data_IF_136614057050
#
_entry.id   IF_136614057050
#
_cell.length_a   1.000
_cell.length_b   1.000
_cell.length_c   1.000
_cell.angle_alpha   90.00
_cell.angle_beta   90.00
_cell.angle_gamma   90.00
#
_symmetry.space_group_name_H-M   'P 1'
#
loop_
_entity.id
_entity.type
_entity.pdbx_description
1 polymer ?
#
# COMPACT_ATOMS: atom_id res chain seq x y z
N UNK A 1 -8.97 6.90 -6.04
CA UNK A 1 -7.88 6.59 -4.72
C UNK A 1 -8.37 7.12 -3.82
N UNK A 2 -8.52 6.19 -2.91
CA UNK A 2 -8.24 6.97 -1.14
C UNK A 2 -7.23 6.42 -0.47
N UNK A 3 -6.23 7.26 0.02
CA UNK A 3 -5.30 7.20 0.72
C UNK A 3 -5.85 7.44 2.37
N UNK A 4 -5.92 6.53 3.08
CA UNK A 4 -5.96 6.28 4.73
C UNK A 4 -5.02 6.04 5.48
N UNK A 5 -5.10 7.07 6.69
CA UNK A 5 -4.14 6.63 7.84
C UNK A 5 -4.97 5.48 8.77
N UNK A 6 -4.82 6.23 10.34
CA UNK A 6 -5.53 5.12 11.17
C UNK A 6 -5.08 3.86 11.55
N UNK A 7 -4.63 3.05 10.27
CA UNK A 7 -4.22 1.59 10.45
C UNK A 7 -2.90 1.51 10.41
N UNK A 8 -1.18 1.22 10.82
CA UNK A 8 -0.51 1.62 10.99
C UNK A 8 0.38 0.49 10.31
N UNK A 9 -0.14 -0.61 9.43
CA UNK A 9 -0.31 -1.71 8.45
C UNK A 9 -0.09 -1.17 7.29
N UNK A 10 0.58 -0.98 6.35
CA UNK A 10 0.58 -0.76 5.19
C UNK A 10 -0.58 -2.03 4.56
N UNK A 11 -1.09 -1.52 3.06
CA UNK A 11 -2.24 -2.45 2.94
C UNK A 11 -2.69 -1.65 1.26
N UNK A 12 -2.91 -1.89 0.46
CA UNK A 12 -3.70 -2.03 -0.91
C UNK A 12 -4.87 -2.84 -1.72
N UNK A 13 -6.21 -2.51 -1.50
CA UNK A 13 -7.06 -2.83 -1.85
C UNK A 13 -7.95 -2.53 -3.06
N UNK A 14 -8.34 -3.26 -3.98
CA UNK A 14 -9.89 -2.55 -4.65
C UNK A 14 -11.42 -2.78 -3.71
N UNK A 15 -11.54 -1.72 -3.86
CA UNK A 15 -13.14 -1.32 -3.11
C UNK A 15 -13.91 -0.97 -4.82
N UNK A 16 -14.88 -1.95 -4.62
CA UNK A 16 -16.13 -1.53 -5.81
C UNK A 16 -17.12 -1.18 -4.97
N UNK A 17 -17.69 -0.49 -5.64
CA UNK A 17 -19.10 0.60 -5.17
C UNK A 17 -20.22 0.24 -6.27
N UNK A 18 -21.40 0.79 -6.16
CA UNK A 18 -22.41 0.43 -7.32
C UNK A 18 -22.26 1.03 -8.77
N UNK A 19 -21.37 2.42 -8.89
CA UNK A 19 -20.92 3.02 -9.41
C UNK A 19 -19.31 3.20 -10.00
N UNK A 20 -18.99 2.18 -9.46
CA UNK A 20 -17.50 2.12 -10.13
C UNK A 20 -16.68 1.48 -8.62
N UNK A 21 -15.07 2.31 -8.48
CA UNK A 21 -14.55 1.64 -7.65
C UNK A 21 -13.32 2.11 -7.24
N UNK A 22 -12.57 2.12 -6.31
CA UNK A 22 -11.59 2.51 -5.76
C UNK A 22 -10.29 2.42 -5.12
N UNK A 23 -8.90 2.29 -5.56
CA UNK A 23 -8.00 1.60 -4.81
C UNK A 23 -7.84 2.38 -3.02
N UNK A 24 -8.13 1.69 -2.22
CA UNK A 24 -7.86 2.17 -0.53
C UNK A 24 -6.31 1.62 -0.36
N UNK A 25 -5.58 2.63 0.32
CA UNK A 25 -4.64 2.36 0.46
C UNK A 25 -4.37 3.08 1.94
N UNK A 26 -3.68 1.90 2.86
CA UNK A 26 -3.39 2.17 4.40
C UNK A 26 -1.73 2.29 4.32
N UNK A 27 -1.48 3.49 4.97
CA UNK A 27 -0.35 3.60 5.54
C UNK A 27 0.49 3.40 6.65
N UNK A 28 1.72 2.57 5.92
CA UNK A 28 2.65 2.62 7.43
C UNK A 28 2.94 3.90 8.08
N UNK A 29 3.36 3.83 9.50
CA UNK A 29 3.54 4.97 10.74
C UNK A 29 5.75 4.82 10.50
N UNK A 30 5.90 6.19 10.42
CA UNK A 30 7.72 6.65 11.11
C UNK A 30 7.74 6.67 12.26
N UNK A 31 6.68 6.46 13.20
CA UNK A 31 6.71 6.60 14.78
C UNK A 31 7.30 5.60 15.56
N UNK A 32 8.38 6.34 16.38
CA UNK A 32 8.93 5.18 17.45
C UNK A 32 8.60 4.48 18.48
N UNK A 33 7.09 4.68 18.43
CA UNK A 33 6.50 3.91 19.51
C UNK A 33 6.18 2.10 19.24
N UNK A 34 5.97 1.63 20.06
CA UNK A 34 5.77 0.17 20.43
C UNK A 34 4.89 -0.03 19.76
N UNK A 35 4.88 -0.83 18.52
CA UNK A 35 3.83 -0.95 17.63
C UNK A 35 3.93 -2.61 17.24
N UNK A 36 2.74 -3.24 16.77
CA UNK A 36 3.06 -4.94 16.25
C UNK A 36 3.59 -5.01 14.93
N UNK A 37 4.29 -3.92 14.00
CA UNK A 37 4.80 -3.62 13.21
C UNK A 37 6.17 -2.77 13.09
N UNK A 38 6.73 -2.86 12.35
CA UNK A 38 8.11 -1.93 12.55
C UNK A 38 7.62 -0.36 11.75
N UNK A 39 8.38 0.41 11.75
CA UNK A 39 8.11 1.60 11.40
C UNK A 39 8.47 1.50 9.76
N UNK A 40 6.92 1.71 9.16
CA UNK A 40 7.40 2.13 7.57
C UNK A 40 6.32 3.07 6.80
N UNK A 41 6.80 3.37 5.63
CA UNK A 41 5.61 3.94 4.83
C UNK A 41 5.61 3.24 3.12
N UNK A 42 5.06 3.78 2.33
CA UNK A 42 4.39 3.15 0.76
C UNK A 42 4.86 4.05 0.21
N UNK A 43 5.76 3.93 -0.53
CA UNK A 43 5.94 4.67 -2.27
C UNK A 43 4.64 3.70 -3.50
N UNK A 44 4.39 5.00 -3.97
CA UNK A 44 3.10 5.04 -5.07
C UNK A 44 3.86 5.45 -6.31
N UNK A 45 3.85 4.63 -7.38
CA UNK A 45 3.98 5.22 -8.42
C UNK A 45 3.35 4.44 -9.48
N UNK A 46 3.08 5.89 -10.16
CA UNK A 46 2.21 6.04 -11.14
C UNK A 46 2.71 5.98 -13.05
N UNK A 47 1.96 5.15 -13.03
CA UNK A 47 2.22 5.40 -15.28
C UNK A 47 1.15 5.03 -15.89
N UNK A 48 0.54 6.26 -16.41
CA UNK A 48 -0.84 6.35 -16.77
C UNK A 48 -1.95 5.89 -15.86
N UNK A 49 -2.69 4.45 -16.60
CA UNK A 49 -3.78 4.26 -16.07
C UNK A 49 -2.94 2.89 -15.16
N UNK A 50 -1.54 2.61 -15.13
CA UNK A 50 -1.32 1.40 -14.13
C UNK A 50 -0.54 2.29 -12.23
N UNK A 51 -0.74 1.76 -11.75
CA UNK A 51 -0.26 2.22 -10.04
C UNK A 51 0.22 0.85 -9.66
N UNK A 52 1.56 1.24 -9.16
CA UNK A 52 1.96 0.58 -8.10
C UNK A 52 1.99 0.64 -6.90
N UNK A 53 2.37 -0.01 -5.89
CA UNK A 53 2.22 0.50 -4.48
C UNK A 53 3.52 -0.62 -3.64
N UNK A 54 4.51 0.12 -3.16
CA UNK A 54 5.27 -1.00 -2.37
C UNK A 54 5.66 0.07 -0.59
N UNK A 55 5.50 -1.45 -0.05
CA UNK A 55 5.90 -0.44 1.09
C UNK A 55 7.30 -1.12 1.72
N UNK A 56 8.09 0.15 2.13
CA UNK A 56 9.44 0.21 2.81
C UNK A 56 8.85 -0.12 4.39
N UNK A 57 10.04 -1.33 5.22
CA UNK A 57 9.83 -1.21 6.54
C UNK A 57 11.02 -0.78 7.00
N UNK A 58 11.32 -0.58 8.08
CA UNK A 58 12.48 -0.28 8.73
C UNK A 58 13.00 -1.14 9.38
N UNK A 59 14.47 -1.94 8.88
CA UNK A 59 15.13 -2.90 9.12
C UNK A 59 16.47 -3.28 9.40
N UNK A 60 17.09 -3.54 10.48
CA UNK A 60 18.28 -3.04 11.29
C UNK A 60 19.05 -1.83 11.35
N UNK A 61 19.60 -0.87 9.68
CA UNK A 61 19.67 0.25 9.73
C UNK A 61 19.30 0.80 8.21
N UNK A 62 18.05 0.27 7.73
CA UNK A 62 17.66 1.10 6.53
C UNK A 62 16.41 0.23 6.23
N UNK A 63 15.83 1.55 5.51
CA UNK A 63 14.10 1.06 4.98
C UNK A 63 14.50 0.46 3.54
N UNK A 64 13.47 -1.09 3.82
CA UNK A 64 13.73 -2.21 2.65
C UNK A 64 12.09 -2.10 2.27
N UNK A 65 11.67 -2.74 0.93
CA UNK A 65 10.75 -2.78 0.30
C UNK A 65 10.45 -4.29 0.98
N UNK A 66 9.51 -4.78 1.28
CA UNK A 66 8.76 -6.11 1.70
C UNK A 66 7.74 -6.47 0.65
N UNK A 67 6.89 -5.32 0.42
CA UNK A 67 6.09 -5.85 -1.24
C UNK A 67 5.90 -5.09 -2.08
N UNK A 68 5.38 -5.42 -2.99
CA UNK A 68 5.19 -4.12 -4.26
C UNK A 68 4.05 -5.06 -4.73
N UNK A 69 2.85 -4.18 -5.01
CA UNK A 69 1.97 -4.80 -5.72
C UNK A 69 1.42 -3.70 -6.89
N UNK A 70 0.78 -4.24 -7.57
CA UNK A 70 0.13 -3.23 -8.76
C UNK A 70 -0.92 -3.25 -9.19
N UNK A 71 -2.06 -2.29 -9.97
CA UNK A 71 -2.89 -2.20 -10.42
C UNK A 71 -3.16 -1.59 -11.97
N UNK A 72 -3.98 -1.94 -12.30
CA UNK A 72 -4.64 -1.24 -13.49
C UNK A 72 -5.61 -0.10 -12.87
N UNK A 73 -5.83 0.49 -12.79
CA UNK A 73 -6.69 1.77 -12.29
C UNK A 73 -8.01 1.92 -13.17
N UNK A 74 -7.76 1.89 -14.71
CA UNK A 74 -8.50 1.96 -16.01
C UNK A 74 -9.79 0.99 -15.60
N UNK A 75 -9.10 -0.34 -15.52
CA UNK A 75 -10.01 -1.90 -15.42
C UNK A 75 -10.40 -2.22 -14.04
N UNK A 76 -10.07 -1.09 -12.71
CA UNK A 76 -10.24 -1.71 -11.60
C UNK A 76 -9.09 -3.27 -11.44
N UNK A 77 -8.38 -3.16 -11.62
CA UNK A 77 -7.96 -5.02 -11.77
C UNK A 77 -6.38 -5.26 -11.12
N UNK A 78 -6.46 -5.95 -10.69
CA UNK A 78 -5.08 -6.52 -9.43
C UNK A 78 -3.94 -7.08 -10.68
N UNK A 79 -3.03 -6.53 -11.12
CA UNK A 79 -1.94 -6.72 -12.02
C UNK A 79 -1.13 -7.90 -11.18
N UNK A 80 -0.73 -7.59 -10.00
CA UNK A 80 0.19 -8.28 -8.93
C UNK A 80 0.10 -8.14 -7.66
N UNK A 81 -0.20 -9.56 -7.38
CA UNK A 81 -0.25 -10.15 -5.72
C UNK A 81 0.82 -10.08 -4.73
N UNK A 82 1.00 -9.89 -3.75
CA UNK A 82 -0.32 -9.92 -2.73
C UNK A 82 -1.07 -8.86 -2.23
N UNK A 83 -2.45 -8.58 -2.10
CA UNK A 83 -3.06 -7.18 -2.14
C UNK A 83 -2.90 -6.98 -0.59
N UNK A 84 -2.49 -8.02 0.58
CA UNK A 84 -2.18 -7.66 1.97
C UNK A 84 -0.67 -7.21 1.61
N UNK A 85 -0.32 -6.05 2.04
CA UNK A 85 0.91 -5.59 2.20
C UNK A 85 1.07 -5.46 3.15
N UNK A 86 1.16 -6.95 4.12
CA UNK A 86 2.01 -7.44 5.40
C UNK A 86 3.51 -7.02 5.58
N UNK A 87 3.57 -5.81 6.31
CA UNK A 87 4.83 -5.09 6.78
C UNK A 87 5.84 -6.37 7.60
#
# INVERSE_FOLDING_TARGET
MLLTGHVHAPQAEIIRVPDGGYVAVTSGTLSMRLRDVPPSFNVLDFDGSFMSVSALSYEGNSFVPKTKSAWNLSRMEQLRAPGVVSA
#
